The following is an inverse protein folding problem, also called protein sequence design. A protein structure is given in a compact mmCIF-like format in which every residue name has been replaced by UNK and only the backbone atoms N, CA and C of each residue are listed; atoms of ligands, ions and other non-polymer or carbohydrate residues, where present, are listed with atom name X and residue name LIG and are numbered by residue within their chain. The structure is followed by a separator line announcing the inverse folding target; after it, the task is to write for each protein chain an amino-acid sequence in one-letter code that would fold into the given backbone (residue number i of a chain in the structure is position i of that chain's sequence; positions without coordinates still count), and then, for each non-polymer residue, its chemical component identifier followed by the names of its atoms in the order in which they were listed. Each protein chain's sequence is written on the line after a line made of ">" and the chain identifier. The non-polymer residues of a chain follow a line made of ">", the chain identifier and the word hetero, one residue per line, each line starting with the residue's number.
data_IF_656018886053
#
_entry.id   IF_656018886053
#
_cell.length_a   1.000
_cell.length_b   1.000
_cell.length_c   1.000
_cell.angle_alpha   90.00
_cell.angle_beta   90.00
_cell.angle_gamma   90.00
#
_symmetry.space_group_name_H-M   'P 1'
#
loop_
_entity.id
_entity.type
_entity.pdbx_description
1 polymer ?
#
# COMPACT_ATOMS: atom_id res chain seq x y z
N UNK A 1 -12.77 -3.11 30.59
CA UNK A 1 -12.19 -4.36 29.77
C UNK A 1 -12.40 -4.01 28.24
N UNK A 2 -11.53 -3.10 27.84
CA UNK A 2 -11.47 -2.69 26.22
C UNK A 2 -11.30 -3.99 25.74
N UNK A 3 -12.45 -4.46 24.36
CA UNK A 3 -12.60 -5.12 23.58
C UNK A 3 -11.49 -4.87 22.56
N UNK A 4 -10.37 -4.51 22.27
CA UNK A 4 -9.31 -4.30 21.44
C UNK A 4 -9.90 -4.89 19.80
N UNK A 5 -11.00 -4.00 19.37
CA UNK A 5 -11.02 -4.54 17.81
C UNK A 5 -9.94 -4.33 17.28
N UNK A 6 -10.50 -5.80 16.60
CA UNK A 6 -9.59 -6.00 15.03
C UNK A 6 -9.95 -5.32 13.76
N UNK A 7 -8.95 -4.28 13.96
CA UNK A 7 -8.86 -3.20 12.80
C UNK A 7 -7.78 -3.82 11.84
N UNK A 8 -8.20 -4.26 10.78
CA UNK A 8 -8.27 -5.21 9.42
C UNK A 8 -8.49 -4.20 8.47
N UNK A 9 -7.28 -3.41 7.90
CA UNK A 9 -7.96 -2.64 6.55
C UNK A 9 -8.33 -3.87 5.85
N UNK A 10 -8.99 -3.24 5.23
CA UNK A 10 -9.26 -3.84 3.63
C UNK A 10 -8.87 -3.17 2.29
N UNK A 11 -8.08 -4.02 1.98
CA UNK A 11 -7.48 -3.21 0.93
C UNK A 11 -8.80 -3.90 -0.62
N UNK A 12 -8.97 -3.52 -1.02
CA UNK A 12 -10.04 -4.04 -2.56
C UNK A 12 -9.73 -5.48 -3.29
N UNK A 13 -10.21 -6.78 -2.83
CA UNK A 13 -9.72 -7.63 -3.48
C UNK A 13 -10.45 -7.64 -4.67
N UNK A 14 -9.39 -7.49 -5.82
CA UNK A 14 -9.93 -7.01 -7.27
C UNK A 14 -10.28 -8.05 -8.23
N UNK A 15 -10.20 -9.26 -7.53
CA UNK A 15 -10.63 -10.71 -8.03
C UNK A 15 -11.76 -10.47 -8.74
N UNK A 16 -12.60 -10.02 -7.81
CA UNK A 16 -14.31 -10.28 -7.99
C UNK A 16 -14.57 -9.21 -9.13
N UNK A 17 -13.83 -7.87 -9.52
CA UNK A 17 -14.39 -7.05 -10.75
C UNK A 17 -14.11 -7.99 -12.19
N UNK A 18 -13.89 -9.27 -12.16
CA UNK A 18 -13.57 -10.26 -13.31
C UNK A 18 -15.42 -10.45 -14.16
N UNK A 19 -16.44 -9.50 -13.80
CA UNK A 19 -17.41 -9.72 -14.48
C UNK A 19 -17.69 -8.71 -15.23
N UNK A 20 -17.13 -7.54 -16.05
CA UNK A 20 -17.12 -6.59 -17.07
C UNK A 20 -15.91 -7.40 -18.08
N UNK A 21 -16.42 -8.35 -19.00
CA UNK A 21 -15.93 -8.68 -20.33
C UNK A 21 -15.69 -7.62 -20.94
N UNK A 22 -14.85 -7.05 -20.98
CA UNK A 22 -13.93 -5.71 -22.22
C UNK A 22 -12.91 -7.56 -23.44
N UNK A 23 -13.79 -7.74 -24.28
CA UNK A 23 -13.16 -8.52 -25.38
C UNK A 23 -12.96 -6.87 -26.16
N UNK A 24 -11.59 -6.75 -26.62
CA UNK A 24 -10.59 -6.53 -27.41
C UNK A 24 -9.76 -7.10 -27.56
N UNK A 25 -9.59 -7.81 -28.81
CA UNK A 25 -8.48 -8.03 -29.19
C UNK A 25 -8.05 -7.47 -30.67
N UNK A 26 -7.40 -6.65 -30.93
CA UNK A 26 -6.76 -5.78 -32.31
C UNK A 26 -4.99 -6.24 -31.74
N UNK A 27 -4.56 -7.06 -33.24
CA UNK A 27 -2.93 -6.86 -33.20
C UNK A 27 -2.56 -5.61 -33.68
N UNK A 28 -1.87 -4.69 -33.48
CA UNK A 28 -1.13 -3.93 -34.15
C UNK A 28 0.61 -4.31 -33.73
N UNK A 29 1.43 -5.10 -34.70
CA UNK A 29 2.63 -5.25 -34.86
C UNK A 29 3.58 -4.07 -34.90
N UNK A 30 3.71 -3.50 -34.06
CA UNK A 30 5.22 -3.27 -35.05
C UNK A 30 6.55 -3.41 -34.04
N UNK A 31 7.40 -3.61 -35.10
CA UNK A 31 8.82 -4.30 -34.68
C UNK A 31 9.56 -3.24 -34.47
N UNK A 32 9.61 -2.43 -33.49
CA UNK A 32 10.76 -1.91 -32.75
C UNK A 32 11.82 -2.54 -32.23
N UNK A 33 13.24 -2.40 -32.75
CA UNK A 33 14.56 -2.76 -32.55
C UNK A 33 14.57 -2.51 -31.11
N UNK A 34 14.38 -3.23 -29.89
CA UNK A 34 15.16 -2.60 -28.76
C UNK A 34 16.15 -3.23 -28.51
N UNK A 35 17.23 -1.77 -28.43
CA UNK A 35 18.93 -1.89 -28.06
C UNK A 35 18.42 -1.97 -26.35
N UNK A 36 18.66 -3.29 -25.72
CA UNK A 36 18.62 -3.22 -24.19
C UNK A 36 19.97 -2.72 -23.76
N UNK A 37 20.01 -1.29 -23.41
CA UNK A 37 20.65 -0.87 -22.05
C UNK A 37 20.83 -1.69 -20.98
N UNK A 38 20.98 -2.82 -20.89
CA UNK A 38 21.50 -3.39 -19.62
C UNK A 38 21.94 -2.55 -18.28
N UNK A 39 21.11 -1.76 -17.52
CA UNK A 39 21.48 -0.85 -16.55
C UNK A 39 21.94 -1.65 -15.36
N UNK A 40 23.28 -1.22 -14.99
CA UNK A 40 24.02 -1.66 -13.68
C UNK A 40 23.35 -2.13 -12.28
N UNK A 41 22.17 -1.33 -12.62
CA UNK A 41 21.51 -1.42 -11.33
C UNK A 41 20.75 -3.09 -11.27
N UNK A 42 20.31 -3.22 -12.58
CA UNK A 42 19.86 -4.67 -12.34
C UNK A 42 20.90 -5.91 -11.90
N UNK A 43 21.61 -5.55 -12.61
CA UNK A 43 23.09 -6.82 -12.21
C UNK A 43 23.59 -6.52 -10.41
N UNK A 44 23.19 -5.85 -9.43
CA UNK A 44 23.08 -5.26 -8.48
C UNK A 44 21.96 -6.34 -7.55
N UNK A 45 20.74 -5.93 -8.21
CA UNK A 45 19.61 -6.82 -7.18
C UNK A 45 20.08 -8.40 -7.02
N UNK A 46 20.29 -8.55 -8.79
CA UNK A 46 20.64 -10.46 -8.81
C UNK A 46 21.34 -10.70 -7.96
N UNK A 47 22.52 -9.41 -7.50
CA UNK A 47 23.96 -10.56 -6.51
C UNK A 47 23.38 -10.46 -5.21
N UNK A 48 22.50 -9.12 -5.03
CA UNK A 48 21.74 -9.32 -3.55
C UNK A 48 20.60 -10.63 -2.96
N UNK A 49 19.93 -10.69 -3.88
CA UNK A 49 19.19 -12.31 -3.73
C UNK A 49 20.36 -13.62 -3.78
N UNK A 50 21.24 -13.51 -3.97
CA UNK A 50 22.26 -14.71 -3.68
C UNK A 50 23.06 -14.90 -2.10
N UNK A 51 22.86 -13.78 -1.70
CA UNK A 51 23.41 -13.79 0.04
C UNK A 51 22.61 -14.69 0.80
N UNK A 52 23.83 -15.85 1.63
CA UNK A 52 23.01 -16.43 2.56
C UNK A 52 22.88 -15.81 3.59
N UNK A 53 23.48 -14.38 4.05
CA UNK A 53 22.77 -13.47 5.22
C UNK A 53 23.19 -12.26 4.90
N UNK A 54 22.35 -11.35 5.42
CA UNK A 54 22.68 -9.93 5.57
C UNK A 54 21.88 -9.68 6.92
N UNK A 55 21.90 -8.04 6.91
CA UNK A 55 20.95 -7.21 7.81
C UNK A 55 21.04 -5.83 7.29
N UNK A 56 20.21 -5.79 7.20
CA UNK A 56 19.79 -3.89 7.21
C UNK A 56 18.69 -3.44 8.01
N UNK A 57 19.08 -1.70 8.11
CA UNK A 57 17.73 -1.16 8.75
C UNK A 57 17.78 0.66 7.91
N UNK A 58 16.62 0.88 8.11
CA UNK A 58 16.07 2.36 7.80
C UNK A 58 16.60 3.48 8.33
N UNK A 59 17.19 3.22 9.60
CA UNK A 59 16.63 4.34 10.68
C UNK A 59 15.45 4.87 10.96
N UNK A 60 14.39 4.18 10.63
CA UNK A 60 12.95 4.51 11.41
C UNK A 60 12.93 3.96 12.61
N UNK A 61 12.13 4.87 13.28
CA UNK A 61 12.34 3.98 14.92
C UNK A 61 10.21 4.67 14.87
N UNK A 62 9.65 3.47 15.47
CA UNK A 62 8.46 3.53 15.52
C UNK A 62 7.84 4.51 16.64
N UNK A 63 7.91 4.57 18.26
CA UNK A 63 8.15 5.28 19.17
C UNK A 63 8.22 6.72 18.94
N UNK A 64 9.45 6.94 17.75
CA UNK A 64 9.60 8.59 17.73
C UNK A 64 8.74 8.87 16.09
N UNK A 65 9.10 8.08 14.88
CA UNK A 65 8.99 8.08 13.47
C UNK A 65 7.12 7.76 13.42
N UNK A 66 6.89 7.13 13.73
CA UNK A 66 5.37 6.59 14.06
C UNK A 66 4.42 7.39 14.67
N UNK A 67 3.04 7.22 14.44
CA UNK A 67 2.00 8.08 15.09
C UNK A 67 2.09 7.50 16.33
N UNK A 68 1.71 8.45 17.10
CA UNK A 68 1.48 8.30 18.73
C UNK A 68 -0.16 7.29 19.17
N UNK A 69 -0.86 7.22 17.99
CA UNK A 69 -2.32 6.75 18.10
C UNK A 69 -2.07 5.21 16.97
N UNK A 70 -3.13 4.79 17.23
CA UNK A 70 -3.24 3.24 16.67
C UNK A 70 -4.22 3.52 15.59
N UNK A 71 -4.46 2.83 14.33
CA UNK A 71 -5.09 2.92 13.48
C UNK A 71 -6.73 2.98 14.06
N UNK A 72 -7.93 3.13 13.51
CA UNK A 72 -8.90 3.36 13.90
C UNK A 72 -10.24 3.13 12.73
N UNK A 73 -11.13 2.55 13.16
CA UNK A 73 -12.31 2.20 12.61
C UNK A 73 -12.98 3.97 12.74
N UNK A 74 -13.67 4.55 11.67
CA UNK A 74 -14.72 5.59 11.56
C UNK A 74 -15.19 5.54 10.41
N UNK A 75 -16.75 6.15 10.30
CA UNK A 75 -17.26 6.12 8.94
C UNK A 75 -16.66 7.85 8.81
N UNK A 76 -16.39 7.62 7.22
CA UNK A 76 -16.23 9.31 6.87
C UNK A 76 -17.56 10.01 6.85
N UNK A 77 -17.37 11.23 6.73
CA UNK A 77 -18.30 12.19 6.29
C UNK A 77 -18.84 11.70 5.49
N UNK A 78 -20.48 12.06 4.64
CA UNK A 78 -20.78 11.89 2.88
C UNK A 78 -20.16 12.74 2.33
N UNK A 79 -19.58 12.24 0.94
CA UNK A 79 -18.90 12.89 0.09
C UNK A 79 -17.40 13.14 0.15
N UNK A 80 -17.10 12.69 1.16
CA UNK A 80 -15.26 12.09 1.12
C UNK A 80 -14.65 11.24 0.17
N UNK A 81 -15.47 10.35 -0.05
CA UNK A 81 -14.70 9.77 -1.34
C UNK A 81 -14.66 10.49 -2.88
N UNK A 82 -15.80 10.91 -2.85
CA UNK A 82 -15.95 12.36 -4.45
C UNK A 82 -14.32 12.98 -4.00
N UNK A 83 -14.38 13.77 -3.03
CA UNK A 83 -13.40 14.88 -2.63
C UNK A 83 -12.22 13.80 -2.70
N UNK A 84 -11.90 12.57 -2.59
CA UNK A 84 -10.51 11.60 -2.37
C UNK A 84 -10.49 11.37 -3.78
N UNK A 85 -10.93 11.29 -4.60
CA UNK A 85 -11.23 10.77 -5.80
C UNK A 85 -10.67 12.08 -6.81
N UNK A 86 -11.60 13.06 -6.02
CA UNK A 86 -10.84 14.63 -7.16
C UNK A 86 -9.51 14.86 -6.86
N UNK A 87 -8.71 14.43 -5.15
CA UNK A 87 -7.54 14.77 -4.94
C UNK A 87 -6.67 13.87 -5.70
N UNK A 88 -6.90 12.75 -6.18
CA UNK A 88 -5.77 11.88 -6.53
C UNK A 88 -6.07 11.44 -8.19
N UNK A 89 -7.16 11.75 -9.17
CA UNK A 89 -7.75 12.07 -10.60
C UNK A 89 -7.67 13.27 -11.17
N UNK A 90 -7.76 14.24 -10.47
CA UNK A 90 -8.35 15.48 -10.81
C UNK A 90 -9.95 15.87 -10.92
N UNK A 91 -10.03 16.77 -10.64
CA UNK A 91 -11.22 17.32 -11.10
C UNK A 91 -11.95 17.29 -12.62
N UNK A 92 -11.16 17.29 -13.51
CA UNK A 92 -11.64 17.14 -14.97
C UNK A 92 -12.04 15.75 -14.98
N UNK A 93 -11.58 14.31 -14.54
CA UNK A 93 -11.78 13.04 -14.40
C UNK A 93 -13.13 12.79 -13.80
N UNK A 94 -13.33 13.27 -12.65
CA UNK A 94 -14.34 13.10 -11.64
C UNK A 94 -15.64 13.90 -12.01
N UNK A 95 -15.48 15.04 -12.09
CA UNK A 95 -16.71 15.56 -12.34
C UNK A 95 -17.50 16.51 -13.61
N UNK A 96 -18.76 16.27 -13.64
CA UNK A 96 -19.21 16.81 -15.04
C UNK A 96 -18.89 18.16 -15.05
N UNK A 97 -19.13 18.83 -13.91
CA UNK A 97 -19.18 20.67 -14.17
C UNK A 97 -17.65 20.88 -13.83
N UNK A 98 -16.48 20.06 -14.42
CA UNK A 98 -15.20 20.62 -14.01
C UNK A 98 -14.55 22.33 -14.12
N UNK A 99 -15.42 22.68 -14.76
CA UNK A 99 -14.76 24.10 -15.23
C UNK A 99 -15.61 25.37 -13.91
N UNK A 100 -16.84 24.58 -13.43
CA UNK A 100 -16.93 25.52 -12.46
C UNK A 100 -16.57 25.07 -10.99
N UNK A 101 -16.38 26.90 -10.34
CA UNK A 101 -16.44 26.84 -8.77
C UNK A 101 -16.50 26.01 -7.64
N UNK A 102 -17.87 25.47 -8.30
CA UNK A 102 -19.14 25.40 -7.36
C UNK A 102 -18.47 23.74 -6.78
N UNK A 103 -19.86 22.95 -5.85
CA UNK A 103 -19.56 21.90 -5.46
C UNK A 103 -19.12 20.90 -6.80
N UNK A 104 -18.74 19.80 -6.24
CA UNK A 104 -18.58 18.63 -7.68
C UNK A 104 -19.80 17.99 -8.16
N UNK A 105 -19.99 17.85 -9.67
CA UNK A 105 -21.26 17.24 -9.56
C UNK A 105 -20.31 15.73 -10.17
N UNK A 106 -20.42 14.81 -9.61
CA UNK A 106 -19.42 13.45 -10.15
C UNK A 106 -20.32 12.75 -10.76
N UNK A 107 -19.29 12.13 -12.05
CA UNK A 107 -19.80 10.94 -12.77
C UNK A 107 -20.78 10.06 -12.03
N UNK A 108 -21.95 9.43 -12.88
CA UNK A 108 -22.22 8.26 -11.88
C UNK A 108 -20.99 6.96 -11.67
N UNK A 109 -20.41 6.87 -12.68
CA UNK A 109 -18.99 5.47 -12.07
C UNK A 109 -18.12 5.97 -11.48
N UNK A 110 -17.72 7.09 -11.20
CA UNK A 110 -17.29 7.90 -10.14
C UNK A 110 -17.91 8.18 -8.65
N UNK A 111 -19.52 8.28 -8.81
CA UNK A 111 -20.14 8.62 -7.41
C UNK A 111 -19.99 7.25 -6.75
N UNK A 112 -20.30 6.24 -7.73
CA UNK A 112 -20.78 4.89 -7.42
C UNK A 112 -19.22 4.05 -6.46
N UNK A 113 -18.18 4.33 -7.56
CA UNK A 113 -16.98 4.47 -7.00
C UNK A 113 -16.48 4.54 -5.36
N UNK A 114 -17.24 6.03 -4.98
CA UNK A 114 -16.63 7.05 -3.90
C UNK A 114 -17.30 6.17 -3.21
N UNK A 115 -18.86 5.75 -3.39
CA UNK A 115 -19.28 4.64 -2.21
C UNK A 115 -18.39 3.55 -1.59
N UNK A 116 -17.99 3.27 -2.68
CA UNK A 116 -17.13 2.01 -1.82
C UNK A 116 -16.29 2.48 -1.42
N UNK A 117 -15.56 3.59 -1.47
CA UNK A 117 -13.98 4.49 -1.14
C UNK A 117 -14.69 4.65 0.10
N UNK A 118 -15.81 5.00 0.64
CA UNK A 118 -16.62 5.21 1.52
C UNK A 118 -16.30 4.12 3.06
N UNK A 119 -16.88 3.09 2.18
CA UNK A 119 -17.45 1.88 2.83
C UNK A 119 -16.29 1.20 2.95
N UNK A 120 -14.83 1.40 2.08
CA UNK A 120 -14.00 0.43 2.67
C UNK A 120 -12.62 1.50 3.66
N UNK A 121 -12.98 2.50 3.66
CA UNK A 121 -12.06 3.71 4.91
C UNK A 121 -12.61 3.46 6.07
N UNK A 122 -14.14 3.06 6.23
CA UNK A 122 -14.94 3.06 7.20
C UNK A 122 -14.19 1.99 7.84
N UNK A 123 -13.53 0.98 7.46
CA UNK A 123 -12.98 -0.46 7.86
C UNK A 123 -11.62 -0.23 8.65
N UNK A 124 -10.79 0.91 8.17
CA UNK A 124 -9.25 1.25 8.81
C UNK A 124 -8.57 2.06 8.29
N UNK A 125 -7.63 2.28 8.56
CA UNK A 125 -6.71 3.23 7.68
C UNK A 125 -5.40 3.23 7.67
N UNK A 126 -5.37 1.64 7.68
CA UNK A 126 -3.56 1.56 7.67
C UNK A 126 -2.66 1.68 6.62
N UNK A 127 -2.98 1.69 5.86
CA UNK A 127 -2.53 2.51 4.13
C UNK A 127 -2.05 3.47 4.52
N UNK A 128 -3.05 4.25 4.82
CA UNK A 128 -2.73 6.58 4.77
C UNK A 128 -1.56 5.90 6.06
N UNK A 129 -1.93 5.64 7.08
CA UNK A 129 -1.04 6.00 7.98
C UNK A 129 0.41 5.16 7.67
N UNK A 130 0.40 4.28 7.26
CA UNK A 130 1.93 3.32 7.20
C UNK A 130 2.11 4.12 5.76
N UNK A 131 1.81 4.79 4.74
CA UNK A 131 2.55 6.18 3.58
C UNK A 131 2.88 7.32 4.64
N UNK A 132 1.96 7.99 5.11
CA UNK A 132 2.21 9.60 5.75
C UNK A 132 3.02 8.85 7.21
N UNK A 133 3.32 7.69 7.80
CA UNK A 133 4.46 8.21 8.83
C UNK A 133 5.83 7.97 7.48
N UNK A 134 5.99 7.11 6.51
CA UNK A 134 7.36 6.97 5.88
C UNK A 134 7.56 8.68 5.28
N UNK A 135 6.09 8.92 4.52
CA UNK A 135 6.62 10.24 3.92
C UNK A 135 7.47 11.43 4.92
N UNK A 136 6.56 11.75 6.34
CA UNK A 136 7.15 12.50 6.89
C UNK A 136 8.59 12.24 7.23
N UNK A 137 8.65 10.87 7.96
CA UNK A 137 10.30 10.50 8.23
C UNK A 137 11.14 10.39 7.52
N UNK A 138 10.79 10.70 5.49
CA UNK A 138 11.31 11.19 4.63
C UNK A 138 12.08 12.78 4.17
N UNK A 139 10.83 13.05 4.64
CA UNK A 139 11.06 14.64 4.75
C UNK A 139 11.66 15.12 5.99
N UNK A 140 12.07 14.40 6.74
CA UNK A 140 12.46 14.98 8.04
C UNK A 140 12.65 15.74 9.04
N UNK A 141 11.96 16.28 8.62
CA UNK A 141 11.11 18.10 9.46
C UNK A 141 10.79 17.74 11.21
N UNK A 142 9.57 17.20 10.99
CA UNK A 142 9.15 16.58 12.83
C UNK A 142 8.73 15.21 12.75
N UNK A 143 9.04 14.47 13.59
CA UNK A 143 8.22 13.13 14.14
C UNK A 143 7.17 13.18 14.15
N UNK A 144 6.59 12.05 13.42
CA UNK A 144 5.26 11.87 13.40
C UNK A 144 4.40 11.77 14.75
N UNK A 145 5.14 11.29 16.01
CA UNK A 145 4.80 11.18 17.09
C UNK A 145 4.55 12.35 17.91
N UNK A 146 4.71 13.35 17.31
CA UNK A 146 4.51 14.64 17.61
C UNK A 146 3.83 15.25 17.42
N UNK A 147 2.98 15.37 16.05
CA UNK A 147 1.59 15.59 15.31
C UNK A 147 0.10 15.03 16.04
N UNK A 148 -0.43 15.14 16.73
CA UNK A 148 -2.09 15.24 17.20
C UNK A 148 -2.82 15.30 15.85
N UNK A 149 -3.68 13.96 16.10
CA UNK A 149 -4.87 13.13 15.09
C UNK A 149 -5.54 13.86 14.22
N UNK A 150 -5.99 15.03 14.82
CA UNK A 150 -7.20 16.09 14.35
C UNK A 150 -6.47 16.87 13.25
N UNK A 151 -5.10 16.92 13.28
CA UNK A 151 -4.32 17.85 12.40
C UNK A 151 -3.69 17.01 10.62
N UNK A 152 -4.31 15.75 11.10
CA UNK A 152 -3.69 14.94 10.27
C UNK A 152 -4.55 13.89 9.28
N UNK A 153 -6.32 13.95 9.90
CA UNK A 153 -7.32 12.76 9.79
C UNK A 153 -7.03 12.72 7.82
N UNK A 154 -7.29 14.21 7.46
CA UNK A 154 -7.47 14.64 5.75
C UNK A 154 -6.13 14.05 5.12
N UNK A 155 -5.01 13.99 5.76
CA UNK A 155 -3.55 13.42 5.01
C UNK A 155 -3.50 11.66 4.89
N UNK A 156 -4.41 11.45 6.31
CA UNK A 156 -4.15 10.12 5.89
C UNK A 156 -5.29 9.50 5.10
N UNK A 157 -6.65 9.86 5.02
CA UNK A 157 -7.55 9.46 4.29
C UNK A 157 -6.82 9.87 2.40
N UNK A 158 -6.51 11.05 2.22
CA UNK A 158 -5.41 11.11 1.18
C UNK A 158 -4.66 10.12 0.53
N UNK A 159 -3.15 9.98 1.74
CA UNK A 159 -2.92 8.80 1.61
C UNK A 159 -3.22 7.69 1.52
N UNK A 160 -3.88 7.00 2.03
CA UNK A 160 -4.78 6.14 2.08
C UNK A 160 -5.71 5.93 0.06
N UNK A 161 -6.02 6.76 0.04
CA UNK A 161 -6.71 7.21 -1.05
C UNK A 161 -5.82 6.52 -2.68
N UNK A 162 -4.28 6.93 -2.44
CA UNK A 162 -3.51 6.74 -3.03
C UNK A 162 -2.99 4.99 -4.10
N UNK A 163 -3.69 4.16 -2.83
CA UNK A 163 -3.69 3.12 -3.41
C UNK A 163 -4.18 2.08 -4.80
N UNK A 164 -5.47 3.49 -5.14
CA UNK A 164 -6.58 3.54 -6.02
C UNK A 164 -5.60 3.96 -7.32
N UNK A 165 -4.48 4.21 -7.15
CA UNK A 165 -4.01 4.87 -8.65
C UNK A 165 -3.44 3.79 -9.65
N UNK A 166 -3.45 4.23 -10.92
CA UNK A 166 -3.09 3.27 -11.95
C UNK A 166 -1.61 1.81 -11.30
N UNK A 167 -0.74 3.40 -11.17
CA UNK A 167 0.48 2.56 -11.16
C UNK A 167 0.98 1.62 -10.04
N UNK A 168 0.14 2.12 -9.03
CA UNK A 168 0.01 1.48 -7.54
C UNK A 168 -0.59 0.02 -7.33
N UNK A 169 -1.92 0.27 -8.46
CA UNK A 169 -2.83 -1.00 -8.42
C UNK A 169 -2.20 -2.04 -9.49
N UNK A 170 -1.44 -1.37 -10.41
CA UNK A 170 -0.69 -2.05 -11.40
C UNK A 170 1.04 -2.98 -10.84
N UNK A 171 1.39 -2.37 -10.07
CA UNK A 171 2.32 -2.64 -9.19
C UNK A 171 2.62 -4.06 -7.66
N UNK A 172 1.11 -3.55 -7.11
CA UNK A 172 0.24 -4.56 -6.52
C UNK A 172 0.07 -5.97 -7.38
N UNK A 173 -0.99 -5.96 -8.35
CA UNK A 173 -0.64 -7.34 -8.79
C UNK A 173 0.49 -7.84 -9.51
N UNK A 174 1.04 -7.03 -10.04
CA UNK A 174 2.36 -7.67 -10.55
C UNK A 174 3.61 -7.72 -9.09
N UNK A 175 3.47 -7.11 -8.37
CA UNK A 175 4.24 -8.13 -6.85
C UNK A 175 3.51 -9.47 -6.21
N UNK A 176 2.23 -9.25 -6.22
CA UNK A 176 1.54 -10.21 -5.88
C UNK A 176 1.61 -11.87 -6.53
N UNK A 177 1.96 -11.30 -8.23
CA UNK A 177 1.65 -12.53 -9.17
C UNK A 177 3.30 -13.54 -8.23
N UNK A 178 4.49 -12.69 -7.57
CA UNK A 178 5.66 -13.35 -6.92
C UNK A 178 5.52 -13.95 -5.91
N UNK A 179 6.65 -15.03 -5.94
CA UNK A 179 6.69 -15.22 -4.59
C UNK A 179 7.30 -14.97 -3.46
N UNK A 180 7.08 -15.10 -2.45
CA UNK A 180 7.93 -14.58 -1.03
C UNK A 180 8.78 -14.18 -1.16
N UNK A 181 10.19 -15.01 -1.78
CA UNK A 181 11.33 -15.12 -1.85
C UNK A 181 11.80 -13.92 -2.75
N UNK A 182 10.97 -13.70 -3.84
CA UNK A 182 11.45 -12.96 -5.30
C UNK A 182 11.16 -11.35 -4.98
N UNK A 183 10.06 -11.26 -3.63
CA UNK A 183 10.00 -9.93 -2.98
C UNK A 183 10.99 -9.74 -1.96
N UNK A 184 11.91 -10.24 -1.71
CA UNK A 184 13.30 -9.86 -0.77
C UNK A 184 13.83 -8.63 -0.89
N UNK A 185 13.91 -8.61 -2.51
CA UNK A 185 15.19 -7.51 -2.93
C UNK A 185 14.67 -6.53 -3.18
N UNK A 186 13.23 -6.48 -2.89
CA UNK A 186 12.40 -4.97 -3.23
C UNK A 186 12.20 -4.42 -1.93
N UNK A 187 12.33 -5.73 -0.92
CA UNK A 187 11.67 -5.12 0.34
C UNK A 187 13.31 -4.39 1.37
N UNK A 188 14.19 -5.09 0.77
CA UNK A 188 15.50 -4.68 1.20
C UNK A 188 16.20 -3.16 0.57
N UNK A 189 15.35 -3.24 -0.68
CA UNK A 189 15.66 -2.01 -1.14
C UNK A 189 15.32 -1.20 -0.51
N UNK A 190 14.12 -1.00 -0.35
CA UNK A 190 13.31 0.14 0.23
C UNK A 190 13.68 0.22 1.75
N UNK A 191 13.84 -0.67 2.67
CA UNK A 191 14.65 -0.82 3.89
C UNK A 191 15.95 0.30 3.53
N UNK A 192 16.84 0.27 2.86
CA UNK A 192 18.52 0.64 2.55
C UNK A 192 17.95 2.46 2.02
N UNK A 193 17.09 2.39 1.19
CA UNK A 193 16.37 3.82 0.85
C UNK A 193 15.98 4.37 1.66
N UNK A 194 15.69 4.35 3.11
CA UNK A 194 14.97 4.87 4.20
C UNK A 194 13.63 4.62 4.47
N UNK A 195 12.98 3.47 4.16
CA UNK A 195 11.65 2.88 4.02
C UNK A 195 10.85 3.74 2.89
N UNK A 196 11.20 3.36 2.15
CA UNK A 196 10.89 3.98 0.76
C UNK A 196 9.63 2.81 0.11
N UNK A 197 9.08 1.81 0.95
CA UNK A 197 8.01 1.07 0.27
C UNK A 197 7.35 0.44 0.97
N UNK A 198 5.82 0.33 0.75
CA UNK A 198 4.89 -0.40 2.03
C UNK A 198 4.81 -1.81 1.50
N UNK A 199 4.26 -2.53 2.24
CA UNK A 199 4.20 -4.30 2.39
C UNK A 199 3.02 -4.80 2.87
N UNK A 200 2.12 -4.69 1.51
CA UNK A 200 0.79 -5.63 1.84
C UNK A 200 1.14 -6.83 2.07
N UNK A 201 -0.09 -7.51 3.23
CA UNK A 201 -0.56 -8.64 3.46
C UNK A 201 -1.45 -9.11 3.07
N UNK A 202 -2.22 -9.95 2.52
CA UNK A 202 -3.36 -10.26 2.42
C UNK A 202 -3.86 -11.80 2.51
N UNK A 203 -4.91 -11.85 3.38
CA UNK A 203 -5.12 -13.04 3.96
C UNK A 203 -6.90 -13.56 3.96
N UNK A 204 -7.44 -14.46 3.44
CA UNK A 204 -8.97 -15.13 3.73
C UNK A 204 -10.02 -13.30 3.05
N UNK A 205 -9.72 -12.34 2.14
CA UNK A 205 -10.42 -11.16 1.77
C UNK A 205 -10.29 -10.37 2.51
N UNK A 206 -9.16 -10.18 3.77
CA UNK A 206 -8.61 -9.10 4.38
C UNK A 206 -7.22 -8.65 3.86
N UNK A 207 -6.84 -7.28 3.68
CA UNK A 207 -5.56 -6.87 3.73
C UNK A 207 -5.23 -6.00 4.81
N UNK A 208 -4.17 -6.18 4.62
CA UNK A 208 -3.28 -4.90 6.17
C UNK A 208 -1.90 -4.31 5.04
N UNK A 209 -1.63 -3.06 5.49
CA UNK A 209 -0.23 -2.44 5.27
C UNK A 209 0.42 -2.24 6.51
N UNK A 210 1.75 -2.12 6.49
CA UNK A 210 2.64 -1.69 7.12
C UNK A 210 4.30 -1.81 6.75
N UNK A 211 4.84 -0.82 7.06
CA UNK A 211 6.02 -0.40 6.92
C UNK A 211 7.34 -1.05 6.64
N UNK A 212 8.02 -1.80 6.60
CA UNK A 212 9.31 -2.40 6.40
C UNK A 212 10.43 -1.41 6.33
N UNK A 213 10.74 -1.84 8.03
CA UNK A 213 11.91 -0.61 8.66
C UNK A 213 13.27 -1.48 8.71
N UNK A 214 13.51 -2.97 9.14
CA UNK A 214 14.88 -3.51 9.13
C UNK A 214 14.37 -5.05 8.36
N UNK A 215 15.41 -5.58 7.83
CA UNK A 215 15.32 -7.06 6.99
C UNK A 215 16.82 -7.51 7.67
N UNK A 216 16.36 -8.89 8.03
CA UNK A 216 17.75 -10.08 8.59
C UNK A 216 17.43 -10.87 7.61
N UNK A 217 18.47 -11.70 6.85
CA UNK A 217 18.43 -12.82 6.27
C UNK A 217 19.28 -14.27 7.08
N UNK A 218 19.28 -14.83 7.19
CA UNK A 218 19.77 -16.39 7.91
C UNK A 218 19.53 -17.32 7.21
N UNK A 219 20.60 -18.02 6.28
CA UNK A 219 20.21 -18.91 5.37
C UNK A 219 19.08 -18.81 4.61
N UNK A 220 17.97 -19.66 4.81
CA UNK A 220 16.72 -19.50 4.24
C UNK A 220 15.76 -18.72 4.82
N UNK A 221 15.68 -18.55 6.43
CA UNK A 221 15.12 -17.58 6.92
C UNK A 221 14.89 -16.04 6.50
N UNK A 222 14.12 -15.41 6.63
CA UNK A 222 14.20 -14.01 6.37
C UNK A 222 12.97 -13.26 7.53
N UNK A 223 13.75 -12.75 8.30
CA UNK A 223 13.08 -11.76 9.33
C UNK A 223 12.99 -10.04 8.85
N UNK A 224 11.91 -9.62 8.50
CA UNK A 224 11.70 -8.19 7.89
C UNK A 224 11.01 -7.66 9.43
N UNK A 225 11.51 -6.27 10.10
CA UNK A 225 10.73 -5.68 10.82
C UNK A 225 10.07 -4.92 10.40
N UNK A 226 9.41 -4.58 11.28
CA UNK A 226 8.06 -3.49 9.98
C UNK A 226 7.14 -2.43 11.57
N UNK A 227 6.81 -1.62 11.06
CA UNK A 227 6.20 -0.49 11.77
C UNK A 227 4.83 -1.23 11.26
N UNK A 228 3.84 -1.17 12.19
CA UNK A 228 2.68 -1.45 12.00
C UNK A 228 1.97 -0.56 12.77
N UNK A 229 1.23 0.29 12.02
CA UNK A 229 -0.08 1.30 12.43
C UNK A 229 -0.76 0.73 13.57
N UNK A 230 -1.52 -0.23 13.62
CA UNK A 230 -2.15 -1.29 14.40
C UNK A 230 -1.53 -1.67 16.06
N UNK A 231 -0.06 -1.33 16.12
CA UNK A 231 0.56 -1.57 17.48
C UNK A 231 1.84 -0.39 17.01
N UNK A 232 1.45 0.94 17.40
CA UNK A 232 2.67 2.30 16.68
C UNK A 232 3.54 2.13 16.87
N UNK A 233 3.35 1.96 18.57
CA UNK A 233 5.15 2.13 19.30
C UNK A 233 6.07 0.96 19.49
N UNK A 234 5.61 -0.28 18.22
CA UNK A 234 6.21 -1.75 18.56
C UNK A 234 6.91 -1.78 17.29
N UNK A 235 7.92 -2.51 17.32
CA UNK A 235 8.39 -3.00 16.46
C UNK A 235 7.67 -4.52 15.66
N UNK A 236 7.15 -4.71 14.79
CA UNK A 236 6.24 -6.22 14.29
C UNK A 236 7.29 -7.04 13.59
N UNK A 237 7.40 -8.15 13.34
CA UNK A 237 7.94 -8.58 12.43
C UNK A 237 7.05 -10.01 11.35
N UNK A 238 7.43 -9.82 10.36
CA UNK A 238 7.12 -10.33 9.33
C UNK A 238 8.06 -11.30 9.09
N UNK A 239 8.25 -12.70 9.03
CA UNK A 239 8.81 -13.93 8.77
C UNK A 239 8.88 -14.49 7.29
N UNK A 240 9.37 -15.19 6.83
CA UNK A 240 9.37 -15.42 5.31
C UNK A 240 10.56 -16.61 5.47
N UNK A 241 10.59 -18.00 5.00
CA UNK A 241 10.73 -19.30 4.41
C UNK A 241 10.81 -18.89 3.01
N UNK A 242 12.12 -19.14 2.91
CA UNK A 242 12.83 -19.21 1.52
C UNK A 242 12.48 -20.36 0.99
N UNK A 243 13.17 -21.24 0.95
CA UNK A 243 12.67 -22.23 0.67
C UNK A 243 11.29 -23.09 0.48
N UNK A 244 10.43 -23.19 1.42
CA UNK A 244 9.11 -23.49 1.77
C UNK A 244 8.09 -22.08 1.36
N UNK A 245 8.49 -21.17 0.51
CA UNK A 245 7.58 -20.05 0.17
C UNK A 245 6.68 -19.49 1.22
N UNK A 246 6.60 -20.04 2.34
CA UNK A 246 5.51 -19.45 3.41
C UNK A 246 5.84 -18.59 4.01
N UNK A 247 5.35 -17.53 4.20
CA UNK A 247 5.34 -16.34 5.53
C UNK A 247 4.04 -16.43 6.27
N UNK A 248 4.60 -15.53 7.38
CA UNK A 248 3.53 -15.68 8.30
C UNK A 248 3.88 -14.47 9.65
N UNK A 249 2.66 -13.66 9.93
CA UNK A 249 2.36 -12.45 10.26
C UNK A 249 1.88 -12.85 11.82
N UNK A 250 2.36 -12.58 12.98
CA UNK A 250 1.30 -12.53 14.06
C UNK A 250 1.83 -11.43 15.23
N UNK A 251 0.98 -10.09 15.00
CA UNK A 251 1.71 -9.21 15.59
C UNK A 251 1.15 -9.27 16.95
N UNK A 252 2.01 -8.69 18.17
CA UNK A 252 1.66 -9.00 19.64
C UNK A 252 1.09 -7.12 20.16
N UNK A 253 0.27 -6.95 20.98
CA UNK A 253 0.01 -5.93 22.15
C UNK A 253 1.40 -5.33 22.91
N UNK A 254 1.20 -4.90 23.91
CA UNK A 254 1.85 -4.15 24.58
C UNK A 254 2.74 -5.25 25.56
N UNK A 255 1.40 -5.62 26.08
CA UNK A 255 0.96 -7.08 26.97
C UNK A 255 1.52 -8.49 26.47
N UNK A 256 2.60 -8.03 25.15
CA UNK A 256 3.37 -9.86 24.19
C UNK A 256 2.09 -10.59 23.95
N UNK A 257 1.07 -10.46 23.64
CA UNK A 257 -0.50 -11.47 23.34
C UNK A 257 -0.42 -11.42 21.71
N UNK A 258 -0.89 -12.09 21.17
CA UNK A 258 -0.86 -12.25 19.76
C UNK A 258 -2.36 -11.54 19.74
N UNK A 259 -2.60 -10.63 18.42
CA UNK A 259 -3.19 -9.62 18.38
C UNK A 259 -4.00 -10.40 17.20
N UNK A 260 -3.91 -11.24 15.98
CA UNK A 260 -3.87 -12.13 15.32
C UNK A 260 -2.58 -12.94 14.64
N UNK A 261 -2.87 -13.61 13.73
CA UNK A 261 -1.84 -14.49 12.99
C UNK A 261 -2.16 -14.82 11.60
N UNK A 262 -1.60 -14.41 10.92
CA UNK A 262 -2.29 -14.75 9.30
C UNK A 262 -0.55 -15.43 8.83
N UNK A 263 -0.75 -16.19 7.76
CA UNK A 263 0.10 -17.16 7.12
C UNK A 263 -0.27 -17.70 5.87
N UNK A 264 0.58 -17.82 4.54
CA UNK A 264 0.21 -18.13 3.56
C UNK A 264 1.64 -18.71 2.65
N UNK A 265 1.56 -19.78 1.81
CA UNK A 265 2.42 -20.08 1.02
C UNK A 265 1.97 -20.03 -0.66
N UNK A 266 3.05 -19.20 -0.98
CA UNK A 266 3.51 -19.09 -2.53
C UNK A 266 3.11 -17.69 -2.71
N UNK A 267 2.74 -17.36 -4.14
CA UNK A 267 2.56 -16.26 -4.21
C UNK A 267 1.02 -15.86 -4.16
N UNK A 268 0.57 -14.11 -4.35
CA UNK A 268 -1.28 -14.03 -4.37
C UNK A 268 -1.15 -13.12 -2.76
N UNK A 269 -0.11 -13.37 -2.09
CA UNK A 269 -0.83 -13.03 -0.83
C UNK A 269 0.66 -11.69 -0.11
N UNK A 270 1.15 -11.25 -0.65
CA UNK A 270 2.33 -9.89 -0.47
C UNK A 270 2.42 -8.98 -1.24
N UNK A 271 2.53 -8.10 -1.22
CA UNK A 271 3.04 -6.93 -2.43
C UNK A 271 3.79 -6.15 -1.94
N UNK A 272 5.00 -5.25 -2.20
CA UNK A 272 6.35 -4.49 -2.19
C UNK A 272 5.60 -2.85 -3.26
N UNK A 273 5.37 -1.90 -2.69
CA UNK A 273 4.80 -0.80 -3.15
C UNK A 273 5.52 0.33 -3.06
N UNK A 274 6.25 0.89 -3.57
CA UNK A 274 7.26 2.00 -3.81
C UNK A 274 6.82 3.57 -3.82
N UNK A 275 6.82 4.21 -2.36
CA UNK A 275 6.19 5.31 -2.44
C UNK A 275 6.32 6.29 -3.36
N UNK A 276 7.17 6.19 -4.26
CA UNK A 276 7.48 6.84 -5.84
C UNK A 276 6.27 6.67 -6.71
N UNK A 277 5.78 5.57 -6.23
CA UNK A 277 4.31 5.51 -7.18
C UNK A 277 3.19 6.05 -6.63
N UNK A 278 2.97 6.44 -5.66
CA UNK A 278 1.78 7.42 -4.92
C UNK A 278 1.87 8.79 -4.91
N UNK A 279 2.60 9.18 -6.53
CA UNK A 279 2.47 11.13 -6.67
C UNK A 279 0.83 10.51 -7.42
N UNK A 280 -0.28 11.21 -7.15
CA UNK A 280 -1.39 11.49 -8.18
C UNK A 280 -0.88 12.01 -9.38
N UNK A 281 -1.63 11.81 -10.56
CA UNK A 281 -1.70 12.17 -11.92
C UNK A 281 -3.02 12.24 -12.44
N UNK A 282 -3.07 13.75 -12.68
CA UNK A 282 -4.25 14.00 -13.76
C UNK A 282 -4.73 12.79 -14.73
N UNK A 283 -5.77 12.41 -14.77
CA UNK A 283 -6.08 11.03 -15.91
C UNK A 283 -7.43 11.09 -16.24
N UNK A 284 -7.58 11.16 -17.34
CA UNK A 284 -9.33 10.81 -17.88
C UNK A 284 -9.89 9.62 -17.96
N UNK A 285 -9.55 8.52 -16.31
CA UNK A 285 -10.24 7.36 -16.43
C UNK A 285 -11.31 7.40 -16.62
N UNK A 286 -12.02 8.23 -15.65
CA UNK A 286 -13.82 8.10 -15.26
C UNK A 286 -14.54 8.81 -16.62
N UNK A 287 -14.04 9.86 -17.07
CA UNK A 287 -14.74 10.51 -18.05
C UNK A 287 -14.86 9.48 -19.17
N UNK A 288 -13.82 8.79 -19.63
CA UNK A 288 -13.58 7.75 -20.88
C UNK A 288 -14.90 6.93 -21.00
N UNK A 289 -15.01 6.60 -19.77
CA UNK A 289 -15.56 5.08 -18.84
C UNK A 289 -17.29 5.74 -19.58
N UNK A 290 -17.54 6.99 -18.88
CA UNK A 290 -19.06 7.47 -19.43
C UNK A 290 -19.27 7.98 -20.29
N UNK A 291 -18.25 7.83 -21.55
CA UNK A 291 -18.63 8.20 -22.97
C UNK A 291 -19.13 6.38 -23.86
N UNK A 292 -18.91 5.83 -22.90
CA UNK A 292 -19.09 4.92 -23.98
C UNK A 292 -21.09 3.82 -23.24
N UNK A 293 -21.97 4.59 -22.38
CA UNK A 293 -22.87 4.36 -22.70
C UNK A 293 -24.00 4.77 -23.29
#
# INVERSE_FOLDING_TARGET
>A
MSHAQKVTCMIPDRSESRKIRASWLSLVAITSSLVLLISPAAASAKQIDRATSFKSNSGFIPQRDGFSFANWIATPSKGTGVELLVQIFGRNSICKNADSVDACIPFETAEQFAIQVEERLAQGRCEGLTVFAAKIFADGTTPASLIPIEKLSENIDFWWATQMLPAVSAKSRSSRSLKPSQLIGEIRQGVLSGATSTLGMYFEGQGHTVLPISIEKKGNQVSVGVYDSNTPELTQTLRINTKTQVWWYSPIDKEGKTIFSWHHKGSGALDVIPLSLRTPQQTDYFSRASIKE
#
